data_IF_146659085336
#
_entry.id   IF_146659085336
#
_cell.length_a   1.000
_cell.length_b   1.000
_cell.length_c   1.000
_cell.angle_alpha   90.00
_cell.angle_beta   90.00
_cell.angle_gamma   90.00
#
_symmetry.space_group_name_H-M   'P 1'
#
loop_
_entity.id
_entity.type
_entity.pdbx_description
1 polymer ?
#
# COMPACT_ATOMS: atom_id res chain seq x y z
N UNK A 1 65.20 59.93 -28.60
CA UNK A 1 66.37 59.18 -27.98
C UNK A 1 65.95 58.54 -26.68
N UNK A 2 65.97 57.24 -26.96
CA UNK A 2 66.48 55.77 -27.38
C UNK A 2 65.56 54.71 -27.66
N UNK A 3 64.80 54.35 -29.01
CA UNK A 3 64.83 52.49 -29.50
C UNK A 3 64.47 51.55 -28.63
N UNK A 4 64.21 50.94 -28.51
CA UNK A 4 63.72 49.35 -28.38
C UNK A 4 64.47 48.44 -29.12
N UNK A 5 64.65 47.40 -28.35
CA UNK A 5 64.59 45.92 -28.56
C UNK A 5 63.91 45.02 -27.74
N UNK A 6 63.32 44.17 -28.51
CA UNK A 6 62.57 42.88 -28.34
C UNK A 6 63.70 41.68 -28.15
N UNK A 7 63.42 41.10 -27.27
CA UNK A 7 64.03 39.16 -27.69
C UNK A 7 63.24 38.41 -26.52
N UNK A 8 62.76 37.28 -27.57
CA UNK A 8 62.00 35.77 -26.77
C UNK A 8 63.23 34.97 -27.05
N UNK A 9 62.60 33.79 -26.38
CA UNK A 9 63.47 32.88 -26.50
C UNK A 9 63.54 32.05 -25.49
N UNK A 10 63.48 30.98 -24.30
CA UNK A 10 63.07 29.78 -24.67
C UNK A 10 61.90 29.09 -23.82
N UNK A 11 61.18 28.35 -24.54
CA UNK A 11 60.53 27.30 -23.19
C UNK A 11 62.16 25.99 -22.66
N UNK A 12 62.10 25.47 -21.78
CA UNK A 12 62.26 24.46 -21.09
C UNK A 12 62.15 23.77 -19.82
N UNK A 13 61.41 22.22 -19.28
CA UNK A 13 60.99 21.98 -18.27
C UNK A 13 62.07 21.67 -17.27
N UNK A 14 61.14 21.65 -16.41
CA UNK A 14 61.57 20.89 -14.88
C UNK A 14 60.74 21.07 -13.99
N UNK A 15 60.47 19.79 -13.62
CA UNK A 15 59.49 19.78 -12.43
C UNK A 15 59.85 19.34 -11.30
N UNK A 16 59.73 19.99 -10.26
CA UNK A 16 60.49 19.54 -8.89
C UNK A 16 58.86 19.86 -8.28
N UNK A 17 58.46 18.88 -7.32
CA UNK A 17 57.45 18.61 -6.70
C UNK A 17 58.16 19.36 -4.84
N UNK A 18 56.32 20.29 -5.02
CA UNK A 18 56.54 20.11 -3.23
C UNK A 18 55.29 20.06 -2.76
N UNK A 19 55.15 18.66 -1.93
CA UNK A 19 53.73 17.70 -1.73
C UNK A 19 53.12 18.83 -0.16
N UNK A 20 52.42 19.58 -0.33
CA UNK A 20 51.73 20.61 0.68
C UNK A 20 50.18 19.78 0.89
N UNK A 21 50.19 18.94 1.76
CA UNK A 21 48.87 18.24 2.47
C UNK A 21 47.72 19.27 2.52
N UNK A 22 46.88 18.52 1.14
CA UNK A 22 45.47 18.95 1.71
C UNK A 22 45.07 17.82 2.24
N UNK A 23 44.61 17.89 3.40
CA UNK A 23 43.91 17.20 4.15
C UNK A 23 42.36 17.78 4.21
N UNK A 24 41.71 18.10 3.77
CA UNK A 24 40.39 17.82 3.52
C UNK A 24 39.26 17.21 2.93
N UNK A 25 39.55 15.89 2.75
CA UNK A 25 38.83 14.94 2.42
C UNK A 25 38.69 14.11 3.29
N UNK A 26 37.11 14.59 3.94
CA UNK A 26 36.67 13.86 5.14
C UNK A 26 35.12 13.92 5.27
N UNK A 27 34.68 15.18 4.60
CA UNK A 27 32.42 15.41 4.82
C UNK A 27 32.13 14.45 3.72
N UNK A 28 32.25 14.02 2.73
CA UNK A 28 31.56 13.49 1.57
C UNK A 28 30.82 12.03 1.34
N UNK A 29 31.12 11.42 2.88
CA UNK A 29 30.44 9.99 2.58
C UNK A 29 29.39 9.76 3.82
N UNK A 30 28.85 11.18 4.05
CA UNK A 30 27.68 10.55 5.04
C UNK A 30 26.15 10.79 4.48
N UNK A 31 26.10 11.50 3.34
CA UNK A 31 24.67 11.65 2.93
C UNK A 31 23.94 10.49 2.14
N UNK A 32 24.81 9.97 1.53
CA UNK A 32 23.97 8.44 0.94
C UNK A 32 23.00 7.54 1.99
N UNK A 33 23.68 7.57 3.02
CA UNK A 33 23.18 6.66 4.59
C UNK A 33 22.29 7.44 4.80
N UNK A 34 22.18 8.65 4.93
CA UNK A 34 21.19 9.19 5.40
C UNK A 34 19.66 9.60 4.96
N UNK A 35 20.11 9.63 3.52
CA UNK A 35 18.95 9.30 2.67
C UNK A 35 18.12 7.76 2.62
N UNK A 36 18.90 7.00 3.01
CA UNK A 36 18.81 5.16 2.65
C UNK A 36 17.92 5.05 4.19
N UNK A 37 18.40 5.86 5.16
CA UNK A 37 17.48 5.63 6.97
C UNK A 37 16.77 6.36 7.01
N UNK A 38 16.48 7.61 5.86
CA UNK A 38 15.28 8.25 5.59
C UNK A 38 14.10 7.38 5.47
N UNK A 39 14.44 6.80 4.32
CA UNK A 39 13.38 5.71 3.41
C UNK A 39 12.45 4.84 4.10
N UNK A 40 12.72 4.49 5.21
CA UNK A 40 12.21 3.76 6.13
C UNK A 40 11.47 4.05 7.49
N UNK A 41 10.87 5.37 7.55
CA UNK A 41 10.57 6.06 8.71
C UNK A 41 9.29 6.10 8.36
N UNK A 42 8.41 5.81 6.86
CA UNK A 42 7.31 6.41 6.37
C UNK A 42 6.53 4.86 6.97
N UNK A 43 5.32 5.82 7.25
CA UNK A 43 3.86 4.64 7.73
C UNK A 43 3.60 4.12 6.29
N UNK A 44 3.10 2.94 6.03
CA UNK A 44 2.46 2.13 4.82
C UNK A 44 1.48 3.21 3.97
N UNK A 45 0.56 3.88 5.03
CA UNK A 45 -0.24 4.87 3.88
C UNK A 45 0.70 5.92 3.66
N UNK A 46 1.49 6.39 4.25
CA UNK A 46 2.68 7.43 3.01
C UNK A 46 2.84 6.66 2.04
N UNK A 47 3.63 5.57 2.31
CA UNK A 47 3.99 4.66 0.56
C UNK A 47 2.76 4.23 -0.31
N UNK A 48 1.87 4.09 0.63
CA UNK A 48 0.75 4.14 -0.65
C UNK A 48 0.08 4.59 -1.03
N UNK A 49 0.61 6.29 -1.14
CA UNK A 49 0.42 8.02 -1.52
C UNK A 49 -0.78 8.51 -0.82
N UNK A 50 -1.35 7.69 0.28
CA UNK A 50 -2.41 8.46 1.54
C UNK A 50 -3.81 8.38 0.39
N UNK A 51 -4.88 9.00 1.20
CA UNK A 51 -5.92 8.36 1.14
C UNK A 51 -6.72 8.69 -0.46
N UNK A 52 -6.14 8.83 -1.03
CA UNK A 52 -6.98 9.35 -2.51
C UNK A 52 -6.39 8.28 -3.38
N UNK A 53 -5.07 7.79 -3.29
CA UNK A 53 -4.31 6.69 -3.91
C UNK A 53 -5.58 5.66 -3.12
N UNK A 54 -5.46 5.21 -2.39
CA UNK A 54 -5.89 4.01 -1.26
C UNK A 54 -7.39 4.17 -2.43
N UNK A 55 -8.15 5.60 -1.88
CA UNK A 55 -9.32 5.46 -2.14
C UNK A 55 -9.77 4.31 -3.78
N UNK A 56 -8.79 5.35 -4.87
CA UNK A 56 -8.86 4.52 -6.16
C UNK A 56 -8.53 3.04 -6.16
N UNK A 57 -7.58 2.69 -5.55
CA UNK A 57 -7.31 1.43 -5.41
C UNK A 57 -8.73 0.34 -4.63
N UNK A 58 -9.30 1.13 -3.79
CA UNK A 58 -10.61 0.66 -3.23
C UNK A 58 -11.66 0.70 -4.41
N UNK A 59 -11.68 1.60 -4.83
CA UNK A 59 -12.64 1.74 -5.39
C UNK A 59 -12.87 0.89 -7.06
N UNK A 60 -11.34 0.82 -7.65
CA UNK A 60 -11.39 -0.66 -8.36
C UNK A 60 -11.86 -1.98 -7.83
N UNK A 61 -11.20 -2.29 -6.76
CA UNK A 61 -11.06 -3.52 -5.92
C UNK A 61 -13.14 -3.55 -6.20
N UNK A 62 -13.79 -2.74 -5.38
CA UNK A 62 -15.28 -3.11 -5.23
C UNK A 62 -16.14 -3.16 -6.56
N UNK A 63 -15.73 -2.55 -7.27
CA UNK A 63 -16.22 -2.63 -8.67
C UNK A 63 -15.76 -4.20 -9.42
N UNK A 64 -14.21 -4.71 -9.22
CA UNK A 64 -14.24 -5.72 -9.28
C UNK A 64 -14.91 -6.90 -8.31
N UNK A 65 -14.95 -6.70 -7.31
CA UNK A 65 -15.77 -7.50 -6.81
C UNK A 65 -16.69 -7.92 -7.07
N UNK A 66 -17.76 -6.66 -7.45
CA UNK A 66 -19.02 -6.95 -8.08
C UNK A 66 -19.33 -7.71 -9.23
N UNK A 67 -18.47 -7.77 -10.27
CA UNK A 67 -18.05 -8.76 -11.49
C UNK A 67 -17.47 -10.11 -11.11
N UNK A 68 -17.32 -10.26 -9.94
CA UNK A 68 -16.39 -11.52 -9.71
C UNK A 68 -17.64 -12.30 -9.74
N UNK A 69 -16.83 -13.59 -10.66
CA UNK A 69 -17.79 -14.74 -10.76
C UNK A 69 -17.84 -15.49 -9.62
N UNK A 70 -17.08 -15.50 -8.75
CA UNK A 70 -17.09 -16.31 -7.05
C UNK A 70 -17.96 -15.88 -5.99
N UNK A 71 -17.31 -14.62 -6.04
CA UNK A 71 -17.93 -13.37 -4.76
C UNK A 71 -18.99 -12.78 -4.92
N UNK A 72 -19.18 -12.38 -6.17
CA UNK A 72 -19.92 -10.93 -7.30
C UNK A 72 -21.33 -11.78 -7.13
N UNK A 73 -21.85 -11.22 -8.93
CA UNK A 73 -23.36 -11.05 -8.85
C UNK A 73 -23.86 -12.68 -9.34
N UNK A 74 -22.52 -13.35 -9.67
CA UNK A 74 -22.82 -14.90 -10.42
C UNK A 74 -22.39 -16.09 -8.72
N UNK A 75 -21.77 -15.34 -7.59
CA UNK A 75 -21.34 -16.12 -6.45
C UNK A 75 -22.49 -17.58 -6.45
N UNK A 76 -21.86 -18.61 -6.47
CA UNK A 76 -22.77 -19.87 -6.06
C UNK A 76 -23.21 -19.29 -4.35
N UNK A 77 -23.03 -18.46 -3.58
CA UNK A 77 -23.05 -18.12 -2.35
C UNK A 77 -24.68 -17.48 -2.33
N UNK A 78 -25.49 -17.60 -1.77
CA UNK A 78 -27.01 -16.65 -2.41
C UNK A 78 -26.61 -15.18 -1.80
N UNK A 79 -26.50 -15.52 -0.07
CA UNK A 79 -26.18 -14.21 0.15
C UNK A 79 -25.22 -13.17 -0.03
N UNK A 80 -24.12 -13.52 -0.88
CA UNK A 80 -23.12 -12.99 -0.97
C UNK A 80 -23.71 -12.57 -2.67
N UNK A 81 -24.11 -13.20 -3.40
CA UNK A 81 -25.47 -12.71 -4.69
C UNK A 81 -26.11 -12.02 -4.54
N UNK A 82 -26.94 -11.98 -3.25
CA UNK A 82 -28.51 -11.12 -3.51
C UNK A 82 -27.66 -9.96 -2.83
N UNK A 83 -26.53 -9.64 -1.81
CA UNK A 83 -25.79 -8.85 -1.23
C UNK A 83 -25.25 -7.60 -2.98
N UNK A 84 -24.61 -8.20 -3.80
CA UNK A 84 -24.22 -7.62 -5.18
C UNK A 84 -25.29 -7.68 -6.02
N UNK A 85 -26.16 -7.90 -6.28
CA UNK A 85 -27.64 -7.81 -7.17
C UNK A 85 -28.55 -6.83 -6.18
N UNK A 86 -28.66 -6.80 -5.62
CA UNK A 86 -30.19 -5.97 -4.99
C UNK A 86 -29.63 -4.84 -4.01
N UNK A 87 -28.60 -5.02 -3.67
CA UNK A 87 -27.98 -3.71 -2.37
C UNK A 87 -26.50 -2.58 -2.47
N UNK A 88 -26.58 -2.63 -4.53
CA UNK A 88 -25.43 -1.71 -5.07
C UNK A 88 -25.53 -0.65 -4.74
N UNK A 89 -26.84 0.15 -4.24
CA UNK A 89 -26.91 1.34 -3.76
C UNK A 89 -26.71 1.86 -2.73
N UNK A 90 -25.61 0.90 -1.94
CA UNK A 90 -24.80 0.81 -0.43
C UNK A 90 -23.54 0.94 -1.09
N UNK A 91 -23.53 0.47 -2.28
CA UNK A 91 -21.41 0.29 -2.89
C UNK A 91 -20.66 1.61 -2.27
N UNK A 92 -21.19 2.55 -2.79
CA UNK A 92 -20.35 3.85 -1.95
C UNK A 92 -20.01 4.67 -1.06
N UNK A 93 -21.18 3.92 -0.06
CA UNK A 93 -20.47 3.88 1.25
C UNK A 93 -20.01 2.65 1.59
N UNK A 94 -19.76 1.60 1.23
CA UNK A 94 -18.80 0.33 1.26
C UNK A 94 -17.61 0.65 0.76
N UNK A 95 -17.37 1.25 -0.07
CA UNK A 95 -16.05 2.28 -0.59
C UNK A 95 -15.46 2.98 0.47
N UNK A 96 -16.19 3.53 0.74
CA UNK A 96 -15.78 4.52 2.33
C UNK A 96 -15.49 4.36 3.08
N UNK A 97 -15.89 2.91 3.56
CA UNK A 97 -15.71 2.47 4.70
C UNK A 97 -14.21 1.64 4.93
N UNK A 98 -13.99 1.01 3.33
CA UNK A 98 -12.91 -0.06 3.00
C UNK A 98 -11.97 1.02 2.81
N UNK A 99 -11.74 2.02 2.40
CA UNK A 99 -10.94 3.24 2.33
C UNK A 99 -10.57 3.66 3.86
N UNK A 100 -11.21 3.88 4.40
CA UNK A 100 -10.99 4.33 5.95
C UNK A 100 -10.31 3.28 6.71
N UNK A 101 -10.61 1.89 6.74
CA UNK A 101 -10.05 0.58 7.25
C UNK A 101 -8.79 0.60 6.43
N UNK A 102 -7.95 0.74 5.36
CA UNK A 102 -7.03 0.03 4.68
C UNK A 102 -6.35 1.77 5.52
N UNK A 103 -6.71 3.27 5.38
CA UNK A 103 -5.95 4.13 6.04
C UNK A 103 -5.70 3.86 7.55
N UNK A 104 -6.11 3.22 8.24
CA UNK A 104 -6.47 2.96 9.80
C UNK A 104 -4.85 1.93 9.83
N UNK A 105 -5.10 0.92 9.07
CA UNK A 105 -4.04 -0.59 9.70
C UNK A 105 -2.82 0.26 8.52
N UNK A 106 -3.03 0.49 8.03
CA UNK A 106 -1.78 1.50 6.99
C UNK A 106 -0.96 2.31 8.07
N UNK A 107 -1.56 2.97 9.03
CA UNK A 107 -0.84 4.00 9.96
C UNK A 107 -1.08 5.17 9.47
N UNK A 108 -2.36 5.40 8.67
CA UNK A 108 -2.79 6.85 8.40
C UNK A 108 -3.36 7.80 9.55
N UNK A 109 -3.87 8.72 9.15
CA UNK A 109 -4.55 9.77 10.18
C UNK A 109 -6.28 9.29 10.28
N UNK A 110 -6.66 8.51 9.70
CA UNK A 110 -7.91 8.65 9.57
C UNK A 110 -8.70 7.33 10.63
N UNK A 111 -9.61 7.36 11.06
CA UNK A 111 -10.28 6.07 12.08
C UNK A 111 -11.18 5.39 11.49
N UNK A 112 -11.33 4.58 11.68
CA UNK A 112 -12.64 3.32 11.07
C UNK A 112 -13.04 2.96 12.40
N UNK A 113 -14.48 3.76 12.04
CA UNK A 113 -15.41 3.37 13.17
C UNK A 113 -16.65 1.95 12.71
N UNK A 114 -16.64 0.86 13.11
CA UNK A 114 -17.72 -0.21 13.08
C UNK A 114 -18.68 0.66 13.10
N UNK A 115 -19.87 0.05 11.96
CA UNK A 115 -21.34 0.71 11.48
C UNK A 115 -22.03 -0.53 12.24
N UNK A 116 -21.25 -1.92 12.99
CA UNK A 116 -22.37 -2.78 13.51
C UNK A 116 -20.93 -3.19 14.48
N UNK A 117 -21.17 -2.93 15.64
CA UNK A 117 -20.25 -3.46 16.69
C UNK A 117 -20.07 -5.01 17.22
N UNK A 118 -19.45 -5.16 17.58
CA UNK A 118 -19.30 -6.69 17.60
C UNK A 118 -17.80 -7.26 18.91
N UNK A 119 -17.30 -7.96 19.01
CA UNK A 119 -16.09 -8.14 20.03
C UNK A 119 -14.85 -7.60 20.03
N UNK A 120 -14.59 -7.27 18.68
CA UNK A 120 -13.70 -6.40 18.45
C UNK A 120 -14.13 -4.86 17.86
N UNK A 121 -13.02 -3.98 17.78
CA UNK A 121 -13.44 -2.30 17.50
C UNK A 121 -13.90 -2.57 16.20
N UNK A 122 -13.56 -3.62 15.18
CA UNK A 122 -13.78 -3.34 13.69
C UNK A 122 -15.20 -4.40 13.73
N UNK A 123 -15.51 -4.87 14.58
CA UNK A 123 -16.65 -5.43 14.75
C UNK A 123 -16.91 -6.13 12.71
N UNK A 124 -15.90 -6.57 12.65
CA UNK A 124 -15.94 -7.32 11.19
C UNK A 124 -16.90 -8.87 11.22
N UNK A 125 -17.06 -9.95 12.37
CA UNK A 125 -17.67 -10.65 12.09
C UNK A 125 -19.37 -10.68 12.14
N UNK A 126 -19.99 -9.33 13.18
CA UNK A 126 -20.98 -9.36 12.78
C UNK A 126 -21.28 -8.29 11.75
N UNK A 127 -20.70 -7.44 10.74
CA UNK A 127 -20.79 -7.10 9.87
C UNK A 127 -20.89 -8.34 8.31
N UNK A 128 -20.01 -9.74 8.61
CA UNK A 128 -20.11 -10.19 8.07
C UNK A 128 -21.20 -11.42 8.26
N UNK A 129 -21.59 -11.50 9.14
CA UNK A 129 -22.20 -12.97 9.47
C UNK A 129 -23.69 -13.42 8.69
N UNK A 130 -23.99 -12.76 8.37
CA UNK A 130 -25.11 -13.01 7.21
C UNK A 130 -24.89 -13.38 6.21
N UNK A 131 -23.33 -12.91 5.67
CA UNK A 131 -22.85 -13.28 4.40
C UNK A 131 -22.42 -14.76 4.89
N UNK A 132 -22.06 -15.32 5.19
CA UNK A 132 -21.61 -16.77 5.34
C UNK A 132 -20.66 -16.75 4.76
N UNK A 133 -19.54 -15.50 4.85
CA UNK A 133 -18.53 -16.17 3.85
C UNK A 133 -17.50 -17.35 4.04
N UNK A 134 -17.30 -18.38 3.10
CA UNK A 134 -16.44 -19.08 3.69
C UNK A 134 -14.80 -19.26 3.34
N UNK A 135 -14.03 -19.92 4.02
CA UNK A 135 -12.17 -19.68 3.74
C UNK A 135 -11.82 -19.14 2.69
N UNK A 136 -12.61 -20.11 1.51
CA UNK A 136 -12.11 -19.87 -0.30
C UNK A 136 -12.87 -18.80 -0.76
N UNK A 137 -14.43 -18.40 -0.17
CA UNK A 137 -14.56 -17.06 -0.73
C UNK A 137 -13.83 -16.01 0.04
N UNK A 138 -13.61 -15.62 1.17
CA UNK A 138 -12.25 -14.73 1.77
C UNK A 138 -11.00 -14.97 1.22
N UNK A 139 -10.58 -16.01 0.59
CA UNK A 139 -9.58 -15.83 -0.41
C UNK A 139 -9.72 -15.48 -2.06
N UNK A 140 -10.71 -15.80 -2.43
CA UNK A 140 -10.95 -15.47 -3.23
C UNK A 140 -11.33 -13.46 -3.62
N UNK A 141 -11.34 -12.82 -2.59
CA UNK A 141 -11.66 -11.75 -2.04
C UNK A 141 -10.25 -11.13 -1.93
N UNK A 142 -9.31 -11.88 -1.35
CA UNK A 142 -7.77 -11.61 -1.19
C UNK A 142 -7.16 -11.59 -2.42
N UNK A 143 -7.69 -11.95 -2.83
CA UNK A 143 -6.96 -12.66 -4.79
C UNK A 143 -7.70 -11.14 -5.71
N UNK A 144 -8.86 -11.31 -5.47
CA UNK A 144 -9.36 -9.56 -5.97
C UNK A 144 -8.61 -7.99 -5.95
N UNK A 145 -8.52 -7.60 -4.61
CA UNK A 145 -7.73 -7.22 -3.81
C UNK A 145 -6.22 -7.12 -4.60
N UNK A 146 -4.99 -8.35 -4.45
CA UNK A 146 -4.18 -8.41 -5.14
C UNK A 146 -4.33 -8.06 -6.47
N UNK A 147 -4.75 -8.66 -7.40
CA UNK A 147 -5.37 -8.02 -8.66
C UNK A 147 -5.38 -6.75 -9.17
N UNK A 148 -6.36 -5.98 -8.40
CA UNK A 148 -6.58 -4.44 -7.75
C UNK A 148 -5.10 -3.64 -7.58
N UNK A 149 -4.21 -3.94 -6.47
CA UNK A 149 -3.22 -4.00 -6.09
C UNK A 149 -2.09 -3.71 -7.50
N UNK A 150 -2.20 -5.00 -8.32
CA UNK A 150 -1.58 -4.94 -9.27
C UNK A 150 -1.70 -4.32 -10.54
N UNK A 151 -3.29 -3.53 -10.57
CA UNK A 151 -3.88 -2.71 -11.56
C UNK A 151 -3.01 -1.16 -11.35
N UNK A 152 -2.82 -0.74 -10.33
CA UNK A 152 -2.23 0.05 -9.25
C UNK A 152 -0.84 0.19 -9.40
N UNK A 153 -0.60 -0.95 -9.65
CA UNK A 153 1.18 -0.64 -9.75
C UNK A 153 2.02 -0.90 -8.34
N UNK A 154 0.96 -1.21 -7.63
CA UNK A 154 1.37 -1.17 -6.00
C UNK A 154 2.54 -1.93 -5.92
N UNK A 155 3.83 -1.48 -5.29
CA UNK A 155 5.00 -2.13 -5.77
C UNK A 155 4.69 -3.62 -4.38
N UNK A 156 6.03 -4.50 -4.37
CA UNK A 156 5.54 -5.99 -3.98
C UNK A 156 5.72 -5.69 -2.07
N UNK A 157 6.87 -4.78 -2.05
CA UNK A 157 6.91 -4.66 -0.79
C UNK A 157 5.15 -4.35 0.00
N UNK A 158 4.75 -3.67 -0.21
CA UNK A 158 3.53 -2.71 -0.13
C UNK A 158 2.40 -3.89 0.01
N UNK A 159 2.35 -4.02 -1.07
CA UNK A 159 1.17 -5.05 -1.85
C UNK A 159 1.17 -6.16 -0.64
N UNK A 160 2.46 -6.89 0.22
CA UNK A 160 2.31 -7.89 0.56
C UNK A 160 1.97 -7.31 2.16
N UNK A 161 1.93 -6.18 2.63
CA UNK A 161 1.80 -5.43 3.53
C UNK A 161 0.30 -5.44 3.87
N UNK A 162 -0.23 -4.76 3.20
CA UNK A 162 -2.10 -4.61 2.37
C UNK A 162 -2.16 -6.15 2.67
N UNK A 163 -2.06 -7.10 2.08
CA UNK A 163 -2.41 -8.15 2.14
C UNK A 163 -2.30 -8.99 3.08
N UNK A 164 -1.53 -8.71 3.75
CA UNK A 164 -1.15 -9.67 5.18
C UNK A 164 -2.19 -8.65 6.18
N UNK A 165 -2.33 -7.65 6.29
CA UNK A 165 -3.14 -7.05 7.44
C UNK A 165 -4.69 -7.20 6.74
N UNK A 166 -5.11 -7.69 5.69
CA UNK A 166 -5.99 -8.35 4.61
C UNK A 166 -6.58 -9.50 5.77
N UNK A 167 -5.48 -10.35 5.64
CA UNK A 167 -5.89 -11.95 5.89
C UNK A 167 -5.13 -11.83 7.26
N UNK A 168 -5.45 -11.21 8.32
CA UNK A 168 -5.36 -11.06 9.77
C UNK A 168 -6.77 -11.00 10.18
N UNK A 169 -7.90 -10.57 9.20
CA UNK A 169 -9.14 -10.42 9.50
C UNK A 169 -9.85 -12.46 9.09
N UNK A 170 -9.44 -12.59 8.31
CA UNK A 170 -9.83 -14.03 7.60
C UNK A 170 -10.82 -14.70 8.71
N UNK A 171 -10.69 -15.10 10.22
CA UNK A 171 -11.42 -15.85 11.32
C UNK A 171 -12.93 -14.89 11.66
N UNK A 172 -12.79 -13.33 11.95
CA UNK A 172 -13.41 -12.72 12.02
C UNK A 172 -14.42 -12.92 11.10
N UNK A 173 -14.29 -12.50 9.55
CA UNK A 173 -15.08 -12.29 8.52
C UNK A 173 -15.84 -13.89 7.83
N UNK A 174 -14.98 -14.93 8.41
CA UNK A 174 -15.69 -16.29 8.11
C UNK A 174 -16.52 -16.84 9.20
N UNK A 175 -16.52 -15.94 10.26
CA UNK A 175 -17.12 -16.96 11.57
C UNK A 175 -18.75 -17.02 10.90
N UNK A 176 -19.44 -16.80 10.58
CA UNK A 176 -20.66 -16.53 10.01
C UNK A 176 -20.97 -17.88 8.93
N UNK A 177 -19.86 -18.55 8.51
CA UNK A 177 -19.71 -19.81 8.06
C UNK A 177 -19.45 -20.91 8.60
N UNK A 178 -18.23 -20.91 9.71
CA UNK A 178 -18.31 -21.65 10.67
C UNK A 178 -19.69 -21.85 11.63
N UNK A 179 -20.38 -20.95 12.27
CA UNK A 179 -21.50 -20.88 13.16
C UNK A 179 -22.26 -21.85 12.56
N UNK A 180 -22.57 -21.24 11.05
CA UNK A 180 -23.92 -22.21 10.08
C UNK A 180 -23.27 -23.60 9.75
N UNK A 181 -22.31 -24.30 10.01
CA UNK A 181 -21.66 -25.36 9.52
C UNK A 181 -21.78 -26.03 10.66
N UNK A 182 -21.57 -25.56 11.88
CA UNK A 182 -22.17 -26.42 13.23
C UNK A 182 -23.54 -26.56 13.79
N UNK A 183 -24.33 -26.02 12.82
CA UNK A 183 -26.09 -26.15 13.53
C UNK A 183 -26.89 -27.19 12.13
N UNK A 184 -25.78 -27.73 11.33
CA UNK A 184 -26.04 -28.88 10.59
C UNK A 184 -25.69 -29.98 11.14
#
# INVERSE_FOLDING_TARGET
MTQAVSTSITRRSVIAALVLTAALVGIFVSTDNAYAQAKDTKSLYERLGGIFAIAAVVNHFSDALVKNPIVGQKSKNPQLREWHTRNLKRLPGLKFMRTLWVAEVSGGPFKFTATKPGKTALGLEEAHRSLRISPAEFDEVAAELGRSLNFAKVPKREKGEVLAAFAAHKNEVTAGYVAAAKRR
#
